data_IF_973211439102
#
_entry.id   IF_973211439102
#
_cell.length_a   1.000
_cell.length_b   1.000
_cell.length_c   1.000
_cell.angle_alpha   90.00
_cell.angle_beta   90.00
_cell.angle_gamma   90.00
#
_symmetry.space_group_name_H-M   'P 1'
#
loop_
_entity.id
_entity.type
_entity.pdbx_description
1 polymer ?
#
# COMPACT_ATOMS: atom_id res chain seq x y z
N UNK A 1 15.46 19.51 27.22
CA UNK A 1 14.82 18.76 25.76
C UNK A 1 15.23 17.70 25.45
N UNK A 2 15.48 16.42 26.01
CA UNK A 2 15.76 15.26 25.19
C UNK A 2 15.48 15.16 23.91
N UNK A 3 16.51 14.73 23.15
CA UNK A 3 16.03 14.34 21.86
C UNK A 3 16.45 13.04 21.62
N UNK A 4 14.38 12.59 21.92
CA UNK A 4 14.68 10.58 22.07
C UNK A 4 14.92 10.23 20.22
N UNK A 5 16.12 9.61 20.41
CA UNK A 5 16.07 9.24 18.81
C UNK A 5 15.08 8.41 18.52
N UNK A 6 14.44 8.24 17.12
CA UNK A 6 13.28 7.41 17.19
C UNK A 6 13.83 6.73 15.77
N UNK A 7 13.38 5.15 16.18
CA UNK A 7 14.29 3.89 15.18
C UNK A 7 12.82 3.49 14.42
N UNK A 8 13.31 3.40 13.26
CA UNK A 8 12.48 2.08 12.51
C UNK A 8 11.79 0.70 12.90
N UNK A 9 11.01 0.57 13.24
CA UNK A 9 10.39 -0.92 13.20
C UNK A 9 9.52 -1.83 12.44
N UNK A 10 10.10 -2.85 12.27
CA UNK A 10 9.60 -3.98 11.08
C UNK A 10 8.86 -5.05 11.69
N UNK A 11 7.51 -5.48 11.72
CA UNK A 11 6.69 -6.38 11.97
C UNK A 11 6.44 -6.97 10.39
N UNK A 12 5.44 -8.36 11.07
CA UNK A 12 5.33 -9.51 9.86
C UNK A 12 3.48 -9.40 10.72
N UNK A 13 2.74 -9.42 9.80
CA UNK A 13 1.34 -9.41 9.43
C UNK A 13 0.74 -10.47 8.78
N UNK A 14 -0.30 -10.95 9.52
CA UNK A 14 -0.66 -12.68 9.28
C UNK A 14 -1.95 -11.79 9.26
N UNK A 15 -2.93 -11.74 7.34
CA UNK A 15 -4.06 -11.15 7.41
C UNK A 15 -4.82 -12.63 6.88
N UNK A 16 -6.53 -12.38 7.24
CA UNK A 16 -6.86 -13.47 6.90
C UNK A 16 -7.46 -13.10 5.20
N UNK A 17 -8.29 -14.17 4.90
CA UNK A 17 -8.38 -14.32 3.28
C UNK A 17 -9.05 -12.74 2.49
N UNK A 18 -9.85 -12.54 3.18
CA UNK A 18 -10.81 -11.55 3.06
C UNK A 18 -9.83 -9.92 3.32
N UNK A 19 -9.55 -10.16 4.23
CA UNK A 19 -8.10 -8.89 4.46
C UNK A 19 -7.07 -8.73 3.13
N UNK A 20 -6.37 -10.00 3.06
CA UNK A 20 -5.46 -10.19 1.69
C UNK A 20 -6.02 -9.41 0.42
N UNK A 21 -7.71 -9.33 0.17
CA UNK A 21 -8.68 -9.15 -0.69
C UNK A 21 -8.83 -7.56 -0.74
N UNK A 22 -8.98 -7.08 0.30
CA UNK A 22 -9.11 -5.69 0.78
C UNK A 22 -7.40 -5.08 0.71
N UNK A 23 -6.26 -5.26 1.07
CA UNK A 23 -5.10 -5.17 1.12
C UNK A 23 -4.49 -4.86 -0.44
N UNK A 24 -4.93 -5.67 -1.13
CA UNK A 24 -4.58 -5.98 -2.87
C UNK A 24 -5.24 -4.88 -3.64
N UNK A 25 -6.64 -4.72 -3.34
CA UNK A 25 -7.36 -3.55 -3.85
C UNK A 25 -6.87 -2.45 -3.32
N UNK A 26 -6.66 -1.94 -2.29
CA UNK A 26 -5.58 -0.69 -1.55
C UNK A 26 -4.33 -0.58 -2.13
N UNK A 27 -3.43 -1.54 -2.51
CA UNK A 27 -2.04 -1.55 -3.51
C UNK A 27 -2.83 -1.33 -4.76
N UNK A 28 -3.48 -1.99 -5.37
CA UNK A 28 -3.82 -1.79 -6.57
C UNK A 28 -4.56 -0.24 -7.23
N UNK A 29 -5.31 0.05 -6.18
CA UNK A 29 -5.72 1.53 -6.17
C UNK A 29 -4.66 2.50 -6.05
N UNK A 30 -3.30 2.33 -5.02
CA UNK A 30 -2.51 3.53 -5.27
C UNK A 30 -1.59 3.15 -6.38
N UNK A 31 -1.37 2.04 -6.86
CA UNK A 31 -0.38 1.64 -7.62
C UNK A 31 -1.65 2.97 -9.77
N UNK A 32 -2.90 2.32 -9.32
CA UNK A 32 -3.44 3.18 -10.68
C UNK A 32 -3.43 4.82 -10.08
N UNK A 33 -3.36 5.48 -8.89
CA UNK A 33 -3.11 6.61 -8.74
C UNK A 33 -1.86 7.15 -9.15
N UNK A 34 -0.87 6.69 -8.42
CA UNK A 34 0.58 6.61 -8.94
C UNK A 34 0.92 6.47 -10.51
N UNK A 35 0.40 6.25 -11.13
CA UNK A 35 0.60 5.93 -12.43
C UNK A 35 -0.09 6.96 -13.07
N UNK A 36 -1.41 7.35 -12.51
CA UNK A 36 -2.22 8.59 -13.18
C UNK A 36 -1.81 10.00 -13.04
N UNK A 37 -0.90 9.79 -11.62
CA UNK A 37 -0.13 11.29 -11.89
C UNK A 37 1.53 11.48 -12.21
N UNK A 38 1.66 10.25 -12.29
CA UNK A 38 3.09 10.15 -12.75
C UNK A 38 3.10 10.72 -14.59
N UNK A 39 1.82 10.29 -15.37
CA UNK A 39 1.68 10.42 -16.70
C UNK A 39 0.98 11.67 -16.86
N UNK A 40 0.25 11.98 -15.63
CA UNK A 40 0.03 13.50 -15.94
C UNK A 40 0.95 14.86 -15.73
N UNK A 41 2.03 14.60 -15.15
CA UNK A 41 2.56 15.18 -14.65
C UNK A 41 4.31 15.15 -16.05
N UNK A 42 4.07 14.06 -16.51
CA UNK A 42 4.70 13.89 -17.72
C UNK A 42 4.14 14.42 -19.15
N UNK A 43 2.94 14.01 -19.45
CA UNK A 43 1.95 14.95 -20.19
C UNK A 43 2.62 16.43 -19.86
N UNK A 44 1.94 17.07 -19.40
CA UNK A 44 2.41 18.51 -18.94
C UNK A 44 3.71 18.94 -19.17
N UNK A 45 4.46 18.48 -18.75
CA UNK A 45 5.87 18.05 -19.03
C UNK A 45 6.57 18.32 -20.51
N UNK A 46 5.86 17.41 -21.10
CA UNK A 46 5.85 16.75 -22.79
C UNK A 46 5.33 18.51 -23.49
N UNK A 47 4.18 18.98 -22.97
CA UNK A 47 3.45 20.01 -23.97
C UNK A 47 3.91 21.36 -23.52
N UNK A 48 4.37 21.23 -22.17
CA UNK A 48 4.22 23.27 -21.86
C UNK A 48 5.70 23.37 -21.40
N UNK A 49 6.71 21.99 -21.39
CA UNK A 49 7.92 22.06 -20.27
C UNK A 49 7.32 22.34 -19.13
N UNK A 50 6.62 22.75 -18.54
CA UNK A 50 6.37 23.35 -16.96
C UNK A 50 6.53 22.24 -16.27
N UNK A 51 6.96 22.55 -14.94
CA UNK A 51 6.98 21.41 -13.82
C UNK A 51 5.78 21.45 -13.17
N UNK A 52 4.99 19.85 -12.58
CA UNK A 52 3.99 20.30 -11.85
C UNK A 52 4.20 20.18 -10.47
N UNK A 53 3.43 21.27 -10.17
CA UNK A 53 3.73 21.34 -8.35
C UNK A 53 2.95 20.13 -7.60
N UNK A 54 3.18 20.12 -6.39
CA UNK A 54 2.94 19.33 -5.68
C UNK A 54 0.79 19.32 -5.33
N UNK A 55 0.91 20.95 -5.50
CA UNK A 55 -0.66 21.26 -5.15
C UNK A 55 -1.49 20.64 -6.71
N UNK A 56 -1.17 21.08 -7.63
CA UNK A 56 -1.87 20.70 -8.91
C UNK A 56 -1.83 19.19 -8.92
N UNK A 57 -0.72 17.82 -7.99
CA UNK A 57 -1.10 17.01 -8.66
C UNK A 57 -2.03 16.61 -7.17
N UNK A 58 -2.58 17.05 -5.82
CA UNK A 58 -3.57 17.01 -5.48
C UNK A 58 -4.77 17.70 -5.81
N UNK A 59 -4.52 18.57 -6.47
CA UNK A 59 -6.13 19.00 -6.97
C UNK A 59 -6.35 18.14 -8.18
N UNK A 60 -5.36 17.27 -8.93
CA UNK A 60 -5.36 16.23 -9.92
C UNK A 60 -6.01 14.78 -9.16
N UNK A 61 -5.50 14.63 -8.10
CA UNK A 61 -5.59 13.56 -7.16
C UNK A 61 -7.77 13.59 -6.76
N UNK A 62 -7.49 14.51 -6.48
CA UNK A 62 -9.09 14.85 -6.20
C UNK A 62 -10.03 14.78 -7.29
N UNK A 63 -9.91 15.53 -8.81
CA UNK A 63 -10.22 14.84 -9.93
C UNK A 63 -10.37 13.54 -10.24
N UNK A 64 -9.60 12.62 -10.74
CA UNK A 64 -9.91 11.20 -10.48
C UNK A 64 -10.71 10.37 -9.50
N UNK A 65 -10.75 11.14 -8.16
CA UNK A 65 -11.25 10.51 -7.05
C UNK A 65 -12.80 10.87 -7.10
N UNK A 66 -12.97 11.38 -8.06
CA UNK A 66 -14.40 11.76 -8.76
C UNK A 66 -15.04 11.29 -9.52
N UNK A 67 -14.10 10.92 -10.32
CA UNK A 67 -14.20 10.15 -11.78
C UNK A 67 -14.12 8.70 -11.46
N UNK A 68 -13.54 8.02 -10.60
CA UNK A 68 -13.72 6.55 -10.47
C UNK A 68 -13.81 6.32 -9.08
N UNK A 69 -15.09 6.27 -8.53
CA UNK A 69 -16.04 5.81 -7.68
C UNK A 69 -15.13 4.53 -6.64
N UNK A 70 -14.46 3.95 -6.94
CA UNK A 70 -13.55 2.55 -7.04
C UNK A 70 -12.48 3.40 -5.90
N UNK A 71 -12.57 4.38 -5.92
CA UNK A 71 -11.36 4.99 -5.48
C UNK A 71 -11.74 5.48 -3.95
N UNK A 72 -12.93 5.26 -3.82
CA UNK A 72 -13.15 5.60 -2.55
C UNK A 72 -13.28 4.57 -1.31
N UNK A 73 -13.44 3.46 -2.15
CA UNK A 73 -13.79 2.07 -1.45
C UNK A 73 -12.42 1.71 -0.51
N UNK A 74 -11.15 2.20 -1.07
CA UNK A 74 -9.75 2.46 -0.56
C UNK A 74 -9.71 3.50 0.86
N UNK A 75 -8.21 3.73 1.53
CA UNK A 75 -8.02 4.67 2.65
C UNK A 75 -7.77 5.57 1.63
N UNK A 76 -8.45 7.43 1.59
CA UNK A 76 -8.25 8.34 1.41
C UNK A 76 -7.04 8.97 1.57
N UNK A 77 -6.40 8.93 3.05
CA UNK A 77 -4.81 9.36 3.71
C UNK A 77 -3.96 8.43 2.82
N UNK A 78 -4.00 6.93 2.58
CA UNK A 78 -2.58 6.70 1.87
C UNK A 78 -3.00 6.87 0.32
N UNK A 79 -3.76 6.91 -0.32
CA UNK A 79 -4.10 7.38 -1.60
C UNK A 79 -2.97 8.79 -1.86
N UNK A 80 -3.56 9.71 -0.95
CA UNK A 80 -2.84 11.57 -0.66
C UNK A 80 -1.07 11.05 -0.47
N UNK A 81 -0.68 9.85 0.77
CA UNK A 81 0.27 9.80 0.66
C UNK A 81 1.08 9.18 -0.60
N UNK A 82 0.32 8.26 -1.65
CA UNK A 82 1.20 7.85 -2.95
C UNK A 82 1.32 8.86 -3.30
N UNK A 83 0.93 10.38 -3.43
CA UNK A 83 0.70 11.26 -3.95
C UNK A 83 2.37 12.07 -3.13
N UNK A 84 2.14 12.20 -2.43
CA UNK A 84 3.22 12.65 -1.31
C UNK A 84 5.11 12.02 -1.97
N UNK A 85 4.73 10.46 -1.94
CA UNK A 85 5.97 9.81 -2.20
C UNK A 85 6.17 10.01 -3.83
N UNK A 86 5.35 10.58 -4.57
CA UNK A 86 5.78 10.74 -6.02
C UNK A 86 5.91 12.17 -5.95
N UNK A 87 5.60 12.71 -5.13
CA UNK A 87 6.44 14.38 -4.94
C UNK A 87 8.20 14.17 -4.39
N UNK A 88 8.43 13.58 -3.66
CA UNK A 88 8.97 13.34 -3.04
C UNK A 88 10.53 12.56 -3.88
N UNK A 89 9.74 11.54 -4.89
CA UNK A 89 10.47 11.26 -5.58
C UNK A 89 11.04 11.86 -7.18
N UNK A 90 10.41 12.85 -7.06
CA UNK A 90 10.70 14.04 -8.03
C UNK A 90 11.94 14.95 -7.81
N UNK A 91 11.51 15.45 -6.29
CA UNK A 91 12.16 16.11 -5.39
C UNK A 91 14.13 15.29 -5.34
N UNK A 92 13.82 14.25 -4.89
CA UNK A 92 15.34 13.47 -5.12
C UNK A 92 15.62 13.34 -6.43
N UNK A 93 15.42 13.83 -7.14
CA UNK A 93 15.80 13.17 -8.64
C UNK A 93 16.41 14.40 -9.00
N UNK A 94 15.55 15.55 -8.92
CA UNK A 94 16.25 17.18 -9.33
C UNK A 94 17.08 17.41 -8.36
N UNK A 95 17.09 17.05 -6.85
CA UNK A 95 17.89 17.56 -6.01
C UNK A 95 19.90 16.62 -6.53
N UNK A 96 19.04 15.32 -7.42
CA UNK A 96 20.89 14.42 -7.52
C UNK A 96 20.84 14.92 -8.59
N UNK A 97 20.14 15.46 -9.46
CA UNK A 97 20.67 16.40 -10.80
C UNK A 97 21.28 17.48 -10.96
N UNK A 98 21.22 18.43 -9.37
CA UNK A 98 22.10 19.61 -9.25
C UNK A 98 22.68 19.78 -7.89
N UNK A 99 23.27 17.99 -7.60
CA UNK A 99 24.64 17.61 -7.40
C UNK A 99 24.18 18.05 -5.58
N UNK A 100 23.09 18.55 -5.53
CA UNK A 100 22.64 18.24 -4.02
C UNK A 100 22.23 17.47 -3.55
N UNK A 101 22.83 16.06 -3.78
CA UNK A 101 22.42 14.77 -2.82
C UNK A 101 23.73 13.99 -4.01
N UNK A 102 24.53 13.27 -2.78
CA UNK A 102 25.68 12.41 -3.13
C UNK A 102 25.58 11.63 -4.62
N UNK A 103 24.11 10.89 -4.09
CA UNK A 103 23.57 9.64 -4.97
C UNK A 103 22.85 10.10 -6.29
N UNK A 104 23.51 9.09 -7.13
CA UNK A 104 22.68 9.39 -8.46
C UNK A 104 21.01 8.64 -8.67
N UNK A 105 19.89 9.54 -8.70
CA UNK A 105 18.44 9.23 -8.59
C UNK A 105 18.72 9.34 -10.07
N UNK A 106 17.47 8.24 -10.43
CA UNK A 106 17.00 7.80 -11.32
C UNK A 106 15.44 8.64 -11.31
N UNK A 107 14.88 9.22 -12.66
CA UNK A 107 13.75 9.69 -12.69
C UNK A 107 12.43 8.98 -12.14
N UNK A 108 11.31 8.94 -11.52
CA UNK A 108 10.36 8.55 -11.12
C UNK A 108 9.79 7.57 -12.32
N UNK A 109 9.41 6.27 -12.35
CA UNK A 109 8.86 5.69 -13.28
C UNK A 109 7.58 4.73 -13.17
N UNK A 110 6.84 4.50 -14.05
CA UNK A 110 5.52 3.49 -13.83
C UNK A 110 5.86 2.60 -13.02
N UNK A 111 4.86 2.12 -12.15
CA UNK A 111 4.94 0.89 -11.17
C UNK A 111 4.23 -0.42 -11.96
N UNK A 112 4.81 -1.40 -12.27
CA UNK A 112 4.32 -2.86 -12.26
C UNK A 112 3.67 -3.51 -11.92
N UNK A 113 2.33 -4.16 -11.48
CA UNK A 113 1.43 -5.19 -10.76
C UNK A 113 2.68 -6.07 -10.20
N UNK A 114 3.61 -6.74 -10.74
CA UNK A 114 4.47 -7.61 -11.02
C UNK A 114 5.45 -7.40 -9.97
N UNK A 115 5.73 -6.12 -9.25
CA UNK A 115 6.94 -5.64 -8.60
C UNK A 115 6.41 -5.69 -7.30
N UNK A 116 7.22 -5.67 -5.98
CA UNK A 116 6.74 -4.99 -4.77
C UNK A 116 5.64 -4.28 -4.56
N UNK A 117 4.41 -4.61 -4.22
CA UNK A 117 3.41 -3.62 -3.59
C UNK A 117 3.91 -2.97 -2.47
N UNK A 118 3.53 -2.05 -2.16
CA UNK A 118 3.28 -1.57 -1.01
C UNK A 118 2.18 -0.16 -0.90
N UNK A 119 1.72 0.28 0.52
CA UNK A 119 0.72 1.21 0.86
C UNK A 119 1.59 1.83 2.22
N UNK A 120 1.01 2.87 2.30
CA UNK A 120 1.18 3.57 3.68
C UNK A 120 0.47 4.33 4.19
N UNK A 121 0.20 3.88 5.44
CA UNK A 121 -1.01 4.76 6.38
C UNK A 121 -0.48 5.83 7.21
N UNK A 122 -0.93 6.99 7.76
CA UNK A 122 -1.08 7.75 8.17
C UNK A 122 -1.69 8.10 9.46
N UNK A 123 -1.25 8.34 10.91
CA UNK A 123 -1.59 8.63 12.10
C UNK A 123 -2.93 8.02 12.22
N UNK A 124 -3.60 8.60 11.52
CA UNK A 124 -5.05 8.81 11.43
C UNK A 124 -5.90 7.92 11.02
N UNK A 125 -5.14 6.96 10.04
CA UNK A 125 -5.59 5.88 9.40
C UNK A 125 -5.00 4.85 9.87
N UNK A 126 -4.64 4.51 10.68
CA UNK A 126 -4.02 3.18 12.03
C UNK A 126 -4.19 3.33 13.12
N UNK A 127 -4.29 2.41 14.13
CA UNK A 127 -4.38 2.12 15.31
C UNK A 127 -3.58 1.26 15.94
N UNK A 128 -3.00 1.30 17.22
CA UNK A 128 -2.65 0.26 17.46
C UNK A 128 -2.76 -0.18 18.59
N UNK A 129 -3.35 -1.11 19.31
CA UNK A 129 -3.35 -1.38 20.83
C UNK A 129 -3.41 -2.73 21.06
N UNK A 130 -2.88 -3.48 22.00
CA UNK A 130 -2.30 -4.50 22.67
C UNK A 130 -2.34 -5.70 21.59
N UNK A 131 -1.09 -5.18 20.76
CA UNK A 131 -0.41 -6.14 19.81
C UNK A 131 -1.08 -6.58 18.47
N UNK A 132 -2.23 -5.68 18.48
CA UNK A 132 -3.13 -5.74 17.27
C UNK A 132 -3.42 -4.55 16.42
N UNK A 133 -2.59 -4.42 15.04
CA UNK A 133 -2.93 -3.18 14.25
C UNK A 133 -4.26 -2.89 13.93
N UNK A 134 -5.17 -1.99 13.42
CA UNK A 134 -6.26 -1.37 13.11
C UNK A 134 -6.02 -0.89 12.17
N UNK A 135 -6.19 -0.91 11.21
CA UNK A 135 -6.04 0.06 9.94
C UNK A 135 -7.89 0.34 9.11
N UNK A 136 -7.75 1.31 8.76
CA UNK A 136 -9.17 2.14 7.94
C UNK A 136 -9.53 0.90 6.97
N UNK A 137 -10.36 0.83 6.66
CA UNK A 137 -11.04 -0.48 5.47
C UNK A 137 -10.36 -1.45 5.44
N UNK A 138 -9.28 -2.10 6.35
CA UNK A 138 -8.93 -3.27 6.42
C UNK A 138 -9.45 -4.27 7.49
N UNK A 139 -9.27 -3.33 8.37
CA UNK A 139 -9.65 -3.73 9.87
C UNK A 139 -8.80 -3.94 10.85
N UNK A 140 -9.01 -5.35 11.80
CA UNK A 140 -7.96 -5.45 13.14
C UNK A 140 -7.13 -6.49 12.69
N UNK A 141 -5.48 -5.71 12.38
CA UNK A 141 -4.89 -7.76 12.08
C UNK A 141 -3.89 -7.64 13.16
N UNK A 142 -3.67 -9.15 13.58
CA UNK A 142 -2.36 -9.45 14.04
C UNK A 142 -0.94 -8.77 14.19
N UNK A 143 0.01 -8.17 14.58
CA UNK A 143 1.00 -8.55 14.26
C UNK A 143 1.99 -8.89 15.21
N UNK A 144 3.34 -9.37 14.43
CA UNK A 144 4.17 -10.28 15.04
C UNK A 144 5.42 -9.15 14.65
N UNK A 145 6.13 -8.41 15.98
CA UNK A 145 7.30 -7.42 15.26
C UNK A 145 8.81 -8.65 15.40
N UNK A 146 9.25 -7.94 14.87
CA UNK A 146 10.34 -8.72 14.47
C UNK A 146 11.76 -7.96 15.76
N UNK A 147 11.51 -7.21 16.41
CA UNK A 147 12.62 -6.56 17.71
C UNK A 147 11.47 -6.33 18.54
N UNK A 148 11.07 -6.16 20.08
CA UNK A 148 10.83 -5.57 20.96
C UNK A 148 10.26 -4.26 20.82
N UNK A 149 9.77 -3.69 21.04
CA UNK A 149 9.09 -2.03 20.61
C UNK A 149 8.49 -1.76 22.11
N UNK A 150 9.29 -1.26 22.58
CA UNK A 150 8.61 -0.53 24.05
C UNK A 150 8.08 0.78 23.04
N UNK A 151 6.95 0.84 23.45
CA UNK A 151 6.20 2.78 23.50
C UNK A 151 5.25 2.05 21.70
N UNK A 152 4.22 3.13 21.79
CA UNK A 152 3.22 3.25 20.51
C UNK A 152 3.80 3.46 19.31
N UNK A 153 3.91 2.88 18.55
CA UNK A 153 4.39 3.23 16.72
C UNK A 153 3.68 4.34 16.41
N UNK A 154 4.25 4.90 15.90
CA UNK A 154 4.08 6.52 15.11
C UNK A 154 4.16 6.24 13.60
N UNK A 155 3.65 7.06 12.67
CA UNK A 155 4.53 7.07 11.18
C UNK A 155 5.08 8.62 11.24
N UNK A 156 5.78 8.10 10.70
CA UNK A 156 7.37 8.94 10.82
C UNK A 156 7.20 9.86 9.64
N UNK A 157 7.02 11.06 9.46
CA UNK A 157 7.10 12.08 8.28
C UNK A 157 8.44 12.58 8.35
N UNK A 158 10.25 12.36 7.66
CA UNK A 158 11.25 12.54 7.98
C UNK A 158 11.96 11.60 7.85
N UNK A 159 12.99 12.36 7.12
CA UNK A 159 14.03 11.26 6.61
C UNK A 159 14.49 9.97 7.72
N UNK A 160 14.73 8.48 7.16
CA UNK A 160 15.16 7.70 7.59
C UNK A 160 14.16 7.23 9.26
N UNK A 161 13.56 5.93 8.02
CA UNK A 161 13.17 5.09 9.36
C UNK A 161 11.78 5.06 10.40
N UNK A 162 10.47 5.09 10.03
CA UNK A 162 9.60 4.29 10.49
C UNK A 162 8.24 4.69 9.71
N UNK A 163 8.14 3.10 8.56
CA UNK A 163 6.93 3.05 7.88
C UNK A 163 6.22 2.00 8.45
N UNK A 164 4.77 1.94 8.22
CA UNK A 164 4.01 0.55 8.40
C UNK A 164 3.79 0.32 7.01
N UNK A 165 4.89 -0.11 6.16
CA UNK A 165 5.02 -0.89 4.96
C UNK A 165 4.25 -1.87 5.12
N UNK A 166 2.94 -2.47 4.52
CA UNK A 166 2.53 -3.39 4.44
C UNK A 166 2.89 -4.25 2.73
N UNK A 167 3.99 -5.42 3.07
CA UNK A 167 4.73 -5.76 1.86
C UNK A 167 3.83 -7.16 1.15
N UNK A 168 3.09 -7.43 0.57
CA UNK A 168 2.76 -8.10 0.27
C UNK A 168 3.67 -9.37 -0.07
N UNK A 169 3.86 -10.41 0.52
CA UNK A 169 4.90 -11.66 0.95
C UNK A 169 4.24 -12.49 -0.39
N UNK A 170 4.46 -13.33 -1.63
CA UNK A 170 4.25 -13.83 -2.24
C UNK A 170 4.55 -15.29 -1.68
N UNK A 171 3.59 -16.21 -0.34
CA UNK A 171 3.73 -17.32 -0.20
C UNK A 171 2.65 -17.14 1.09
N UNK A 172 1.83 -17.55 0.71
CA UNK A 172 0.63 -18.70 0.63
C UNK A 172 -0.11 -18.56 -0.72
N UNK A 173 -0.59 -18.98 -1.94
CA UNK A 173 -1.57 -19.75 -2.49
C UNK A 173 -1.12 -20.65 -3.18
N UNK A 174 -0.97 -21.79 -2.75
CA UNK A 174 -0.96 -23.13 -3.30
C UNK A 174 -0.84 -24.05 -2.10
N UNK A 175 -1.85 -24.58 -1.61
CA UNK A 175 -2.35 -25.90 -0.47
C UNK A 175 -3.20 -25.32 0.14
N UNK A 176 -4.29 -25.51 -0.62
CA UNK A 176 -5.15 -26.43 -0.03
C UNK A 176 -5.11 -27.96 -0.02
N UNK A 177 -4.24 -28.16 1.51
CA UNK A 177 -5.11 -30.28 1.55
C UNK A 177 -5.21 -29.72 2.95
N UNK A 178 -6.63 -30.06 2.99
CA UNK A 178 -7.39 -29.92 4.06
C UNK A 178 -6.77 -31.21 4.85
N UNK A 179 -7.09 -31.06 6.43
CA UNK A 179 -6.17 -32.10 7.14
C UNK A 179 -7.74 -31.67 8.39
N UNK A 180 -9.13 -32.43 7.59
CA UNK A 180 -9.83 -33.03 8.72
C UNK A 180 -9.74 -33.94 9.74
N UNK A 181 -9.80 -33.69 11.32
CA UNK A 181 -10.14 -34.83 12.37
C UNK A 181 -11.49 -35.18 12.19
N UNK A 182 -11.78 -36.25 12.58
CA UNK A 182 -12.91 -37.23 13.11
C UNK A 182 -13.54 -37.87 11.71
N UNK A 183 -13.21 -39.20 11.85
CA UNK A 183 -14.61 -40.47 10.83
C UNK A 183 -15.75 -40.45 11.26
N UNK A 184 -16.65 -41.11 9.95
CA UNK A 184 -18.11 -41.33 10.27
C UNK A 184 -18.79 -41.49 8.28
N UNK A 185 -18.15 -42.35 8.36
CA UNK A 185 -18.73 -43.09 6.99
C UNK A 185 -20.33 -42.98 6.87
N UNK A 186 -20.83 -42.52 5.94
CA UNK A 186 -22.31 -42.42 5.59
C UNK A 186 -22.61 -42.59 4.12
N UNK A 187 -22.70 -43.23 3.43
CA UNK A 187 -23.15 -43.98 1.76
C UNK A 187 -23.81 -42.63 1.37
N UNK A 188 -23.22 -42.97 0.30
CA UNK A 188 -24.60 -41.80 -1.12
C UNK A 188 -25.50 -42.39 -1.95
N UNK A 189 -26.00 -41.29 -2.19
CA UNK A 189 -26.69 -41.67 -3.55
C UNK A 189 -26.72 -40.95 -4.73
N UNK A 190 -27.05 -41.62 -5.54
CA UNK A 190 -27.59 -40.56 -7.14
C UNK A 190 -27.12 -38.96 -7.53
N UNK A 191 -26.50 -39.22 -8.76
CA UNK A 191 -26.31 -38.26 -9.81
C UNK A 191 -27.60 -37.98 -10.47
N UNK A 192 -28.49 -37.19 -11.61
CA UNK A 192 -27.52 -36.75 -12.78
C UNK A 192 -28.01 -35.28 -12.58
N UNK A 193 -26.95 -34.12 -13.51
CA UNK A 193 -27.34 -33.72 -14.56
C UNK A 193 -27.11 -32.08 -15.44
N UNK A 194 -25.90 -31.93 -16.32
CA UNK A 194 -25.40 -31.08 -16.81
C UNK A 194 -26.54 -29.77 -17.02
N UNK A 195 -25.86 -28.43 -16.68
CA UNK A 195 -25.90 -27.55 -17.74
C UNK A 195 -24.87 -26.41 -18.03
N UNK A 196 -24.89 -25.97 -19.11
CA UNK A 196 -23.66 -25.45 -20.43
C UNK A 196 -24.39 -23.87 -19.83
N UNK A 197 -23.35 -23.11 -19.77
CA UNK A 197 -24.17 -21.40 -19.54
C UNK A 197 -24.42 -20.74 -21.22
N UNK A 198 -24.97 -19.58 -20.89
CA UNK A 198 -24.81 -18.66 -21.98
C UNK A 198 -24.00 -17.50 -21.65
#
# INVERSE_FOLDING_TARGET
>A
MSNSTKHGVKGRVYLTPEQVLLAARQFGCARVVYNHLLNFSQTRYSHNKTKTSPAQRSLELTRIKTALPWLREVSAPSLQQTGRALDTAYRNWFDSLMGKRPDKVKPPRFKKKSNRQSARFTRNSFRFKNGVLSLSKIGAIPIVWHRRVSGEPSPICGHEHQDVQLLQWKKVVSGVVASSLVGGTVKAPHSPKAFEPL
#
